data_IF_617123798339
#
_entry.id   IF_617123798339
#
_cell.length_a   1.000
_cell.length_b   1.000
_cell.length_c   1.000
_cell.angle_alpha   90.00
_cell.angle_beta   90.00
_cell.angle_gamma   90.00
#
_symmetry.space_group_name_H-M   'P 1'
#
loop_
_entity.id
_entity.type
_entity.pdbx_description
1 polymer ?
#
# COMPACT_ATOMS: atom_id res chain seq x y z
N UNK A 1 -67.15 -14.54 -39.35
CA UNK A 1 -66.28 -13.76 -39.25
C UNK A 1 -65.49 -14.44 -40.21
N UNK A 2 -64.76 -14.28 -41.24
CA UNK A 2 -63.93 -15.21 -42.47
C UNK A 2 -62.43 -14.58 -41.95
N UNK A 3 -61.81 -16.05 -41.05
CA UNK A 3 -60.38 -16.27 -40.82
C UNK A 3 -59.87 -15.93 -42.42
N UNK A 4 -59.56 -14.99 -42.72
CA UNK A 4 -58.70 -15.19 -43.96
C UNK A 4 -57.55 -15.85 -43.64
N UNK A 5 -57.10 -16.83 -44.79
CA UNK A 5 -55.95 -17.69 -44.92
C UNK A 5 -54.70 -16.37 -45.30
N UNK A 6 -54.90 -15.60 -45.04
CA UNK A 6 -53.48 -14.09 -45.13
C UNK A 6 -53.47 -13.81 -43.60
N UNK A 7 -54.36 -13.89 -42.27
CA UNK A 7 -54.32 -14.14 -40.74
C UNK A 7 -53.22 -15.25 -40.71
N UNK A 8 -54.12 -16.36 -41.27
CA UNK A 8 -53.14 -17.88 -40.87
C UNK A 8 -51.90 -17.86 -41.28
N UNK A 9 -51.62 -17.02 -42.42
CA UNK A 9 -50.22 -17.12 -42.87
C UNK A 9 -49.43 -16.24 -42.16
N UNK A 10 -50.06 -15.10 -41.53
CA UNK A 10 -49.33 -13.63 -40.88
C UNK A 10 -48.75 -14.51 -39.85
N UNK A 11 -49.85 -14.98 -38.95
CA UNK A 11 -49.71 -15.74 -37.98
C UNK A 11 -48.15 -17.11 -37.88
N UNK A 12 -48.68 -17.85 -38.71
CA UNK A 12 -47.84 -18.57 -38.89
C UNK A 12 -46.07 -17.89 -38.74
N UNK A 13 -46.45 -16.60 -39.89
CA UNK A 13 -44.97 -16.32 -39.78
C UNK A 13 -44.73 -15.78 -38.55
N UNK A 14 -45.57 -15.01 -37.97
CA UNK A 14 -45.26 -14.14 -36.51
C UNK A 14 -44.50 -15.86 -35.58
N UNK A 15 -44.96 -17.00 -35.64
CA UNK A 15 -44.75 -17.47 -35.04
C UNK A 15 -42.98 -18.38 -34.82
N UNK A 16 -42.88 -18.22 -36.20
CA UNK A 16 -41.51 -18.42 -36.90
C UNK A 16 -40.71 -17.76 -36.64
N UNK A 17 -41.00 -16.68 -36.68
CA UNK A 17 -40.06 -14.84 -36.31
C UNK A 17 -40.23 -15.11 -34.79
N UNK A 18 -41.01 -15.57 -34.21
CA UNK A 18 -40.93 -15.40 -32.36
C UNK A 18 -39.85 -16.49 -32.08
N UNK A 19 -39.93 -17.86 -32.97
CA UNK A 19 -38.99 -18.89 -32.00
C UNK A 19 -37.44 -18.64 -32.77
N UNK A 20 -37.45 -17.99 -33.88
CA UNK A 20 -36.46 -18.04 -34.15
C UNK A 20 -35.71 -16.66 -33.46
N UNK A 21 -36.46 -15.92 -32.95
CA UNK A 21 -35.90 -14.44 -31.79
C UNK A 21 -35.09 -15.73 -30.59
N UNK A 22 -36.32 -16.53 -30.16
CA UNK A 22 -35.44 -17.30 -29.07
C UNK A 22 -34.80 -18.10 -29.06
N UNK A 23 -34.78 -18.48 -30.38
CA UNK A 23 -33.35 -19.53 -30.49
C UNK A 23 -32.19 -18.53 -30.54
N UNK A 24 -31.80 -17.03 -31.12
CA UNK A 24 -30.73 -16.49 -31.12
C UNK A 24 -30.78 -16.31 -29.59
N UNK A 25 -31.62 -16.19 -29.14
CA UNK A 25 -31.54 -15.65 -27.01
C UNK A 25 -30.97 -16.29 -26.58
N UNK A 26 -31.10 -17.80 -26.67
CA UNK A 26 -30.51 -19.03 -25.81
C UNK A 26 -29.12 -19.62 -26.18
N UNK A 27 -29.18 -19.35 -27.64
CA UNK A 27 -27.67 -19.38 -28.50
C UNK A 27 -27.12 -18.22 -27.48
N UNK A 28 -27.14 -17.21 -27.52
CA UNK A 28 -26.54 -15.84 -26.74
C UNK A 28 -25.81 -16.21 -25.27
N UNK A 29 -27.06 -16.79 -24.76
CA UNK A 29 -26.81 -17.12 -23.49
C UNK A 29 -26.41 -18.20 -23.12
N UNK A 30 -25.97 -19.55 -24.40
CA UNK A 30 -24.95 -20.53 -24.27
C UNK A 30 -23.57 -19.82 -24.72
N UNK A 31 -24.01 -18.87 -25.08
CA UNK A 31 -22.30 -18.51 -25.41
C UNK A 31 -21.44 -17.74 -24.70
N UNK A 32 -22.29 -17.12 -23.67
CA UNK A 32 -22.38 -15.80 -22.45
C UNK A 32 -21.93 -16.81 -21.34
N UNK A 33 -22.43 -17.71 -21.29
CA UNK A 33 -22.73 -18.56 -19.72
C UNK A 33 -23.81 -18.00 -18.97
N UNK A 34 -24.35 -16.71 -19.71
CA UNK A 34 -24.91 -15.75 -18.62
C UNK A 34 -26.70 -15.70 -18.43
N UNK A 35 -27.74 -15.87 -17.76
CA UNK A 35 -28.91 -16.08 -18.35
C UNK A 35 -29.40 -14.97 -18.46
N UNK A 36 -28.81 -13.67 -18.15
CA UNK A 36 -29.30 -12.26 -18.39
C UNK A 36 -28.08 -11.70 -19.21
N UNK A 37 -28.55 -11.40 -20.48
CA UNK A 37 -27.25 -10.77 -21.29
C UNK A 37 -27.59 -9.03 -21.58
N UNK A 38 -29.11 -8.76 -21.98
CA UNK A 38 -29.14 -7.89 -22.53
C UNK A 38 -30.07 -7.10 -20.71
N UNK A 39 -30.35 -6.10 -20.05
CA UNK A 39 -30.68 -5.27 -19.31
C UNK A 39 -32.70 -5.63 -19.20
N UNK A 40 -32.95 -5.41 -20.67
CA UNK A 40 -34.17 -5.71 -20.99
C UNK A 40 -34.93 -6.90 -21.00
N UNK A 41 -34.30 -8.12 -21.03
CA UNK A 41 -34.43 -9.53 -20.25
C UNK A 41 -34.97 -9.92 -18.78
N UNK A 42 -34.34 -9.43 -17.97
CA UNK A 42 -34.72 -9.51 -16.53
C UNK A 42 -34.23 -8.08 -16.02
N UNK A 43 -34.94 -6.98 -15.66
CA UNK A 43 -34.35 -5.46 -15.33
C UNK A 43 -33.98 -5.83 -13.78
N UNK A 44 -34.62 -6.55 -12.99
CA UNK A 44 -33.99 -6.69 -11.56
C UNK A 44 -33.19 -7.43 -11.58
N UNK A 45 -32.90 -8.49 -12.42
CA UNK A 45 -31.54 -9.41 -12.01
C UNK A 45 -30.37 -8.77 -12.67
N UNK A 46 -30.75 -8.14 -13.45
CA UNK A 46 -29.69 -6.89 -14.38
C UNK A 46 -28.96 -5.64 -13.37
N UNK A 47 -30.49 -5.12 -12.57
CA UNK A 47 -29.60 -4.43 -11.63
C UNK A 47 -29.24 -4.87 -10.43
N UNK A 48 -29.09 -6.28 -9.72
CA UNK A 48 -28.54 -7.00 -8.80
C UNK A 48 -26.96 -7.25 -9.67
N UNK A 49 -26.68 -7.74 -10.64
CA UNK A 49 -25.91 -7.66 -11.19
C UNK A 49 -24.70 -7.04 -11.35
N UNK A 50 -25.05 -5.60 -11.66
CA UNK A 50 -24.77 -4.13 -11.97
C UNK A 50 -23.56 -4.06 -10.08
N UNK A 51 -24.97 -3.99 -9.19
CA UNK A 51 -24.64 -4.20 -7.88
C UNK A 51 -23.40 -4.97 -7.56
N UNK A 52 -23.49 -5.49 -7.66
CA UNK A 52 -22.46 -6.82 -7.56
C UNK A 52 -21.54 -6.32 -8.26
N UNK A 53 -21.65 -6.32 -9.27
CA UNK A 53 -19.96 -5.93 -10.21
C UNK A 53 -19.21 -4.91 -9.64
N UNK A 54 -19.84 -3.94 -9.31
CA UNK A 54 -19.63 -2.61 -8.37
C UNK A 54 -19.19 -2.72 -7.07
N UNK A 55 -19.30 -3.51 -6.23
CA UNK A 55 -18.61 -3.96 -4.92
C UNK A 55 -17.46 -4.99 -5.23
N UNK A 56 -17.85 -6.07 -6.11
CA UNK A 56 -16.50 -6.09 -6.82
C UNK A 56 -15.50 -5.48 -7.27
N UNK A 57 -15.51 -4.40 -7.66
CA UNK A 57 -14.52 -3.98 -8.42
C UNK A 57 -14.27 -2.75 -7.30
N UNK A 58 -14.57 -2.74 -5.91
CA UNK A 58 -14.89 -1.77 -5.05
C UNK A 58 -13.38 -2.87 -3.94
N UNK A 59 -13.65 -3.90 -4.16
CA UNK A 59 -13.13 -5.02 -3.54
C UNK A 59 -11.57 -5.43 -3.87
N UNK A 60 -11.60 -5.49 -5.25
CA UNK A 60 -10.42 -5.62 -5.86
C UNK A 60 -9.64 -4.24 -5.91
N UNK A 61 -9.71 -2.94 -6.07
CA UNK A 61 -9.31 -1.79 -5.39
C UNK A 61 -8.92 -2.32 -3.77
N UNK A 62 -9.98 -2.13 -2.88
CA UNK A 62 -9.16 -2.63 -1.74
C UNK A 62 -7.97 -3.74 -1.59
N UNK A 63 -8.13 -4.76 -2.17
CA UNK A 63 -7.31 -5.71 -2.64
C UNK A 63 -6.04 -5.47 -3.19
N UNK A 64 -6.12 -4.56 -3.86
CA UNK A 64 -4.75 -3.90 -4.48
C UNK A 64 -4.27 -2.58 -3.19
N UNK A 65 -5.00 -1.95 -2.60
CA UNK A 65 -4.56 -0.85 -1.90
C UNK A 65 -4.03 -1.86 -1.19
N UNK A 66 -4.41 -3.04 -0.11
CA UNK A 66 -4.09 -3.88 1.01
C UNK A 66 -2.72 -4.37 0.91
N UNK A 67 -2.25 -4.83 -0.65
CA UNK A 67 -1.34 -5.19 -1.24
C UNK A 67 0.27 -3.48 -0.79
N UNK A 68 -0.40 -2.86 -1.73
CA UNK A 68 0.20 -1.53 -1.50
C UNK A 68 0.74 -1.53 -0.02
N UNK A 69 0.07 -1.43 0.41
CA UNK A 69 0.16 -0.99 2.26
C UNK A 69 0.90 -2.25 2.47
N UNK A 70 0.53 -3.53 2.39
CA UNK A 70 1.98 -4.55 3.14
C UNK A 70 3.02 -4.33 2.49
N UNK A 71 3.48 -3.76 1.05
CA UNK A 71 4.97 -3.49 0.64
C UNK A 71 5.82 -2.70 0.95
N UNK A 72 4.95 -1.49 1.41
CA UNK A 72 5.46 -0.14 2.21
C UNK A 72 5.68 -0.63 3.39
N UNK A 73 5.09 -1.24 4.07
CA UNK A 73 5.28 -1.37 5.66
C UNK A 73 6.24 -2.49 5.65
N UNK A 74 6.93 -3.45 4.86
CA UNK A 74 7.74 -4.40 5.18
C UNK A 74 8.85 -4.09 4.33
N UNK A 75 8.76 -2.90 3.78
CA UNK A 75 10.31 -1.77 3.17
C UNK A 75 10.32 -1.20 4.44
N UNK A 76 9.49 -0.52 5.45
CA UNK A 76 9.76 0.65 6.23
C UNK A 76 10.16 -0.65 7.47
N UNK A 77 9.57 -1.59 7.73
CA UNK A 77 10.37 -2.74 8.41
C UNK A 77 11.78 -3.66 8.47
N UNK A 78 11.96 -3.28 7.14
CA UNK A 78 13.25 -3.73 6.84
C UNK A 78 14.36 -3.20 6.78
N UNK A 79 14.32 -1.50 6.54
CA UNK A 79 14.60 -0.59 7.03
C UNK A 79 14.71 -0.09 8.48
N UNK A 80 13.87 -0.14 9.36
CA UNK A 80 13.98 0.00 10.90
C UNK A 80 14.56 -1.23 11.30
N UNK A 81 14.43 -2.62 11.04
CA UNK A 81 15.57 -3.69 11.64
C UNK A 81 17.22 -3.31 11.47
N UNK A 82 17.50 -3.15 9.86
CA UNK A 82 18.64 -2.17 9.54
C UNK A 82 19.18 -1.42 10.48
N UNK A 83 18.36 -0.26 10.98
CA UNK A 83 18.92 0.83 11.79
C UNK A 83 18.72 0.39 13.14
N UNK A 84 17.86 -0.34 13.41
CA UNK A 84 17.73 -1.17 15.35
C UNK A 84 19.33 -1.86 15.39
N UNK A 85 19.64 -3.04 14.25
CA UNK A 85 21.47 -3.66 14.04
C UNK A 85 22.38 -2.57 14.34
N UNK A 86 22.07 -1.28 13.46
CA UNK A 86 23.48 -0.03 13.61
C UNK A 86 23.46 0.40 14.84
N UNK A 87 22.23 0.91 15.56
CA UNK A 87 22.33 1.19 16.68
C UNK A 87 22.72 0.39 18.01
N UNK A 88 22.21 -0.94 17.83
CA UNK A 88 23.42 -2.17 18.69
C UNK A 88 24.77 -2.05 18.95
N UNK A 89 25.13 -2.12 17.33
CA UNK A 89 26.67 -1.75 17.20
C UNK A 89 27.20 -0.56 17.52
N UNK A 90 26.62 0.32 17.45
CA UNK A 90 27.18 1.88 18.22
C UNK A 90 26.90 2.26 19.28
N UNK A 91 26.32 1.43 19.79
CA UNK A 91 25.90 1.41 21.55
C UNK A 91 27.27 0.65 22.22
N UNK A 92 26.97 -0.85 21.66
CA UNK A 92 28.49 -1.19 21.51
C UNK A 92 30.21 -0.97 21.65
N UNK A 93 29.74 -0.20 20.77
CA UNK A 93 30.86 0.45 20.28
C UNK A 93 31.46 1.69 21.38
N UNK A 94 30.14 2.24 21.66
CA UNK A 94 30.53 3.57 22.73
C UNK A 94 30.72 2.63 24.11
N UNK A 95 30.30 1.53 24.61
CA UNK A 95 30.61 1.00 25.80
C UNK A 95 32.09 0.41 26.03
N UNK A 96 32.50 0.34 24.57
CA UNK A 96 34.04 -0.44 24.62
C UNK A 96 34.86 0.68 24.65
N UNK A 97 34.36 2.23 24.05
CA UNK A 97 35.08 3.03 24.26
C UNK A 97 35.26 4.03 25.95
N UNK A 98 33.58 3.64 26.27
CA UNK A 98 34.05 4.13 27.54
C UNK A 98 34.83 3.49 28.18
N UNK A 99 35.52 2.46 27.96
CA UNK A 99 36.74 1.71 28.59
C UNK A 99 38.08 2.92 29.09
N UNK A 100 38.44 3.07 30.40
CA UNK A 100 39.33 3.92 30.55
C UNK A 100 40.94 3.37 29.76
N UNK A 101 40.93 2.40 30.11
CA UNK A 101 42.39 1.79 29.44
C UNK A 101 42.79 1.86 27.76
N UNK A 102 42.06 2.55 27.01
CA UNK A 102 42.05 3.06 25.48
C UNK A 102 43.34 3.97 25.79
N UNK A 103 43.97 3.83 24.47
CA UNK A 103 45.31 5.00 23.88
C UNK A 103 43.89 5.85 23.18
N UNK A 104 44.85 7.62 22.83
CA UNK A 104 44.27 8.34 22.58
C UNK A 104 44.18 8.23 20.89
N UNK A 105 44.93 7.46 20.31
CA UNK A 105 44.63 6.34 19.51
C UNK A 105 43.70 5.70 18.69
N UNK A 106 43.70 5.04 19.99
CA UNK A 106 42.38 3.60 19.81
C UNK A 106 41.23 4.95 20.24
N UNK A 107 41.13 5.47 20.65
CA UNK A 107 39.85 6.22 21.19
C UNK A 107 39.53 7.17 19.82
N UNK A 108 40.41 8.08 18.92
CA UNK A 108 40.58 8.59 17.48
C UNK A 108 40.12 7.24 16.67
N UNK A 109 40.68 6.54 16.78
CA UNK A 109 40.09 5.09 15.30
C UNK A 109 38.49 5.03 15.91
N UNK A 110 37.85 4.45 17.30
CA UNK A 110 36.36 4.42 17.44
C UNK A 110 35.47 5.38 17.07
N UNK A 111 36.35 6.50 17.50
CA UNK A 111 35.55 8.08 16.97
C UNK A 111 34.95 7.79 15.52
N UNK A 112 36.04 7.52 14.72
CA UNK A 112 35.83 7.49 12.73
C UNK A 112 34.86 6.16 12.62
N UNK A 113 34.70 5.15 13.29
CA UNK A 113 34.09 4.29 13.22
C UNK A 113 32.49 4.36 13.52
N UNK A 114 32.10 5.22 14.96
CA UNK A 114 31.54 5.48 15.32
C UNK A 114 30.57 6.72 14.04
N UNK A 115 31.54 7.67 13.12
CA UNK A 115 31.02 8.99 12.58
C UNK A 115 30.44 7.84 11.24
N UNK A 116 31.07 6.49 10.99
CA UNK A 116 30.77 5.36 10.06
C UNK A 116 29.66 4.98 10.30
N UNK A 117 29.16 4.91 11.18
CA UNK A 117 27.84 4.22 11.74
C UNK A 117 27.00 5.19 11.78
N UNK A 118 27.11 6.17 11.98
CA UNK A 118 26.17 7.56 12.29
C UNK A 118 25.67 8.23 10.34
N UNK A 119 26.78 8.00 9.68
CA UNK A 119 26.58 8.24 7.98
C UNK A 119 25.53 7.19 7.65
N UNK A 120 25.70 6.26 7.94
CA UNK A 120 25.08 5.07 8.08
C UNK A 120 23.73 4.83 8.25
N UNK A 121 23.31 5.50 9.63
CA UNK A 121 22.19 5.53 9.81
C UNK A 121 21.46 6.76 9.27
N UNK A 122 22.11 7.75 9.08
CA UNK A 122 21.41 9.04 7.75
C UNK A 122 21.37 7.95 6.51
N UNK A 123 22.20 7.31 6.10
CA UNK A 123 21.65 6.60 4.45
C UNK A 123 20.50 6.33 4.70
N UNK A 124 20.39 5.12 6.24
CA UNK A 124 18.91 4.67 6.29
C UNK A 124 17.58 5.49 6.42
N UNK A 125 18.06 6.58 7.48
CA UNK A 125 16.99 7.35 7.22
C UNK A 125 16.59 8.25 5.79
N UNK A 126 17.12 7.85 4.93
CA UNK A 126 17.35 8.13 3.67
C UNK A 126 16.69 7.33 2.53
N UNK A 127 15.79 6.11 3.19
CA UNK A 127 15.83 4.97 2.29
C UNK A 127 14.85 5.61 1.26
N UNK A 128 15.14 5.23 0.19
CA UNK A 128 13.88 5.88 -0.74
C UNK A 128 13.46 4.27 -1.58
N UNK A 129 11.78 4.56 -1.86
CA UNK A 129 11.37 3.26 -2.44
C UNK A 129 11.84 3.01 -4.03
N UNK A 130 11.89 1.69 -4.54
CA UNK A 130 11.82 1.34 -5.95
C UNK A 130 11.94 2.42 -6.93
N UNK A 131 10.86 3.18 -6.81
CA UNK A 131 10.34 4.62 -7.49
C UNK A 131 11.15 5.19 -7.07
N UNK A 132 12.21 5.32 -6.37
CA UNK A 132 12.80 6.94 -6.06
C UNK A 132 12.38 8.06 -4.71
N UNK A 133 11.42 7.17 -4.73
CA UNK A 133 10.34 8.37 -3.34
C UNK A 133 11.02 7.90 -1.79
N UNK A 134 11.16 9.12 -1.21
CA UNK A 134 11.93 8.58 0.33
C UNK A 134 10.59 8.23 0.69
N UNK A 135 10.62 6.85 1.63
CA UNK A 135 9.72 6.61 2.58
C UNK A 135 9.47 6.78 3.71
N UNK A 136 10.49 7.84 4.52
CA UNK A 136 10.39 8.44 5.33
C UNK A 136 9.96 9.97 5.81
N UNK A 137 9.42 10.61 4.28
CA UNK A 137 9.54 11.82 4.09
C UNK A 137 8.05 12.05 4.27
N UNK A 138 6.76 11.44 4.45
CA UNK A 138 5.71 11.57 4.16
C UNK A 138 5.12 11.99 2.94
N UNK A 139 3.92 13.13 2.75
CA UNK A 139 4.12 13.83 1.36
C UNK A 139 5.03 14.44 1.02
N UNK A 140 6.35 14.52 1.58
CA UNK A 140 7.28 15.39 0.80
C UNK A 140 8.05 14.44 0.23
N UNK A 141 7.89 13.33 -1.11
CA UNK A 141 8.45 12.01 -1.29
C UNK A 141 9.47 12.58 -2.12
N UNK A 142 9.72 13.75 -2.72
CA UNK A 142 10.71 13.73 -3.48
C UNK A 142 12.26 14.51 -2.98
N UNK A 143 12.23 15.23 -1.70
CA UNK A 143 13.05 15.46 -0.82
C UNK A 143 13.51 14.61 0.32
N UNK A 144 14.72 14.17 0.47
CA UNK A 144 15.48 13.83 1.82
C UNK A 144 14.90 14.15 2.98
N UNK A 145 14.46 13.45 3.64
CA UNK A 145 13.85 13.87 4.91
C UNK A 145 14.67 14.54 6.34
N UNK A 146 16.29 13.57 5.85
CA UNK A 146 16.94 14.46 6.89
C UNK A 146 18.10 14.91 5.92
N UNK A 147 18.89 15.98 7.11
CA UNK A 147 20.06 16.35 6.08
C UNK A 147 20.89 16.02 6.49
N UNK A 148 22.30 15.96 5.67
CA UNK A 148 23.53 14.91 6.09
C UNK A 148 24.10 16.45 7.27
N UNK A 149 24.11 17.76 7.17
CA UNK A 149 25.05 18.41 8.41
C UNK A 149 24.41 18.27 9.52
N UNK A 150 23.34 18.36 9.84
CA UNK A 150 22.97 18.28 11.20
C UNK A 150 21.76 17.41 11.70
N UNK A 151 21.76 16.23 10.82
CA UNK A 151 20.12 15.04 10.92
C UNK A 151 19.03 15.68 11.28
N UNK A 152 19.01 16.83 11.10
CA UNK A 152 17.79 17.90 10.99
C UNK A 152 16.51 17.11 10.10
N UNK A 153 15.68 16.79 10.73
CA UNK A 153 13.92 16.03 10.06
C UNK A 153 14.12 17.49 8.68
N UNK A 154 13.14 17.36 7.42
CA UNK A 154 12.72 18.43 7.14
C UNK A 154 11.98 17.92 6.17
N UNK A 155 11.74 16.53 5.96
CA UNK A 155 10.47 15.74 5.53
C UNK A 155 9.23 16.62 6.11
N UNK A 156 8.07 15.73 5.48
CA UNK A 156 6.41 16.17 5.87
C UNK A 156 6.39 15.80 7.04
N UNK A 157 5.37 16.86 7.63
CA UNK A 157 4.58 16.19 9.06
C UNK A 157 3.86 14.86 9.48
N UNK A 158 2.87 14.89 7.84
CA UNK A 158 1.80 14.28 7.76
C UNK A 158 2.10 12.84 7.41
N UNK A 159 2.11 11.40 8.11
CA UNK A 159 2.26 10.14 7.62
C UNK A 159 1.20 9.90 6.33
N UNK A 160 1.46 8.64 5.59
CA UNK A 160 0.88 8.41 4.29
C UNK A 160 -0.19 7.51 4.87
N UNK A 161 -1.48 8.25 4.50
CA UNK A 161 -3.03 6.76 4.90
C UNK A 161 -3.55 6.95 3.39
N UNK A 162 -3.43 5.06 3.39
CA UNK A 162 -4.39 4.33 2.40
C UNK A 162 -5.65 3.44 2.87
N UNK A 163 -6.93 3.55 2.09
CA UNK A 163 -8.05 3.11 2.28
C UNK A 163 -7.92 1.67 2.08
N UNK A 164 -8.13 0.91 3.01
CA UNK A 164 -7.59 -0.82 2.99
C UNK A 164 -8.87 -1.77 2.85
N UNK A 165 -9.93 -1.13 3.44
CA UNK A 165 -11.63 -1.24 3.58
C UNK A 165 -12.59 -0.13 3.11
N UNK A 166 -13.54 -0.08 3.05
CA UNK A 166 -14.97 0.49 2.85
C UNK A 166 -15.37 1.41 4.45
N UNK A 167 -14.67 1.12 5.74
CA UNK A 167 -14.58 2.16 7.09
C UNK A 167 -13.01 2.26 7.60
N UNK A 168 -12.35 1.18 6.80
CA UNK A 168 -10.91 1.49 8.01
C UNK A 168 -9.61 2.07 6.36
N UNK A 169 -9.12 2.70 7.34
CA UNK A 169 -8.08 3.51 6.94
C UNK A 169 -6.99 3.08 7.70
N UNK A 170 -5.62 2.78 6.68
CA UNK A 170 -4.18 2.54 7.70
C UNK A 170 -3.59 3.29 7.24
N UNK A 171 -2.50 3.41 8.05
CA UNK A 171 -0.87 4.15 8.26
C UNK A 171 -0.27 3.53 7.04
N UNK A 172 0.38 3.76 6.03
CA UNK A 172 1.57 2.86 5.30
C UNK A 172 2.59 3.61 5.42
N UNK A 173 3.06 4.71 5.73
CA UNK A 173 4.48 5.67 5.81
C UNK A 173 4.27 6.14 6.90
N UNK A 174 5.41 5.87 8.42
CA UNK A 174 5.46 7.27 8.97
C UNK A 174 6.42 7.81 8.62
N UNK A 175 6.27 8.88 9.18
CA UNK A 175 7.30 10.28 9.39
C UNK A 175 8.38 10.38 10.09
N UNK A 176 9.18 10.44 9.52
CA UNK A 176 11.05 10.42 9.93
C UNK A 176 11.02 10.87 11.43
N UNK A 177 10.32 11.84 11.54
CA UNK A 177 10.28 12.53 12.86
C UNK A 177 9.75 11.61 13.76
N UNK A 178 8.51 11.05 13.57
CA UNK A 178 7.53 9.89 14.47
C UNK A 178 8.00 8.72 14.66
N UNK A 179 9.73 8.78 14.11
CA UNK A 179 10.25 7.16 14.23
C UNK A 179 11.40 7.46 14.70
N UNK A 180 12.21 8.47 14.22
CA UNK A 180 13.61 9.01 14.56
C UNK A 180 13.76 10.24 15.42
N UNK A 181 12.48 10.92 15.92
CA UNK A 181 12.96 12.18 16.72
C UNK A 181 12.04 11.96 17.58
N UNK A 182 11.48 10.86 17.95
CA UNK A 182 10.31 10.55 19.12
C UNK A 182 11.04 9.45 19.76
N UNK A 183 12.19 10.39 20.44
CA UNK A 183 13.08 9.83 21.85
C UNK A 183 11.92 9.35 23.03
N UNK A 184 11.71 8.61 23.07
CA UNK A 184 11.32 7.83 24.75
C UNK A 184 12.48 7.74 25.23
N UNK A 185 12.57 8.77 25.71
CA UNK A 185 13.47 9.54 26.98
C UNK A 185 13.55 8.33 27.77
N UNK A 186 14.02 7.55 27.80
CA UNK A 186 14.10 6.25 29.08
C UNK A 186 16.06 5.72 29.09
N UNK A 187 16.66 7.53 29.11
CA UNK A 187 18.03 6.60 29.42
C UNK A 187 17.84 8.12 30.80
N UNK A 188 17.32 7.49 31.53
CA UNK A 188 17.46 8.54 32.71
C UNK A 188 19.18 8.24 33.02
N UNK A 189 20.01 9.26 33.20
CA UNK A 189 21.55 8.55 33.85
C UNK A 189 21.51 8.91 35.68
N UNK A 190 21.81 7.65 36.16
CA UNK A 190 21.96 7.12 36.96
C UNK A 190 22.59 8.04 37.95
N UNK A 191 21.92 9.27 39.05
CA UNK A 191 22.93 9.79 39.61
C UNK A 191 23.77 9.20 40.42
N UNK A 192 25.29 9.16 40.33
CA UNK A 192 25.67 8.78 41.80
C UNK A 192 25.96 9.61 42.68
N UNK A 193 25.45 8.38 43.54
CA UNK A 193 25.35 9.07 45.12
C UNK A 193 27.12 8.38 45.83
#
# INVERSE_FOLDING_TARGET
MRFSTQMMYQQNMRGITNSQAEWMKYGEQMSTGKRVVNPSDDPIAASQAVVLSQAQAQNSQYTLARTFATQKVSLEESVLSQVTTAIQNAQEKIVYASNGTLSDDDRASLATDIQGLRDQLLNLANTTDGNGRYIFAGYKTETAPFSEEKGKYVGGAESIKQQVDASRSMVIGHTGDKIFDSITSNAVAETRR
#
